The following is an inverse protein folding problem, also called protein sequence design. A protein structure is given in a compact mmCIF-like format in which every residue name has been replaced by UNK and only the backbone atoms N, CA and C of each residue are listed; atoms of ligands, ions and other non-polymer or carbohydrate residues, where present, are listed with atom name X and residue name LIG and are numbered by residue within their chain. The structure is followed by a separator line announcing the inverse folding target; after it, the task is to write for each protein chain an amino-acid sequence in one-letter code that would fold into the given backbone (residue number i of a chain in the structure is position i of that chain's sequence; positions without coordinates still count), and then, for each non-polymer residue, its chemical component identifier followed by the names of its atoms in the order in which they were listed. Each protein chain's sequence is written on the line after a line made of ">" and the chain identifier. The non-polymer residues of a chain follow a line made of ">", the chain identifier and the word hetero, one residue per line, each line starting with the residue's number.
data_IF_438051762319
#
_entry.id   IF_438051762319
#
_cell.length_a   1.000
_cell.length_b   1.000
_cell.length_c   1.000
_cell.angle_alpha   90.00
_cell.angle_beta   90.00
_cell.angle_gamma   90.00
#
_symmetry.space_group_name_H-M   'P 1'
#
loop_
_entity.id
_entity.type
_entity.pdbx_description
1 polymer ?
#
# COMPACT_ATOMS: atom_id res chain seq x y z
N UNK A 1 -28.38 -61.51 15.85
CA UNK A 1 -27.49 -60.09 15.97
C UNK A 1 -26.23 -60.73 15.75
N UNK A 2 -26.13 -59.58 14.52
CA UNK A 2 -24.64 -59.45 13.59
C UNK A 2 -23.81 -58.50 14.47
N UNK A 3 -22.62 -58.61 15.16
CA UNK A 3 -22.06 -57.75 15.58
C UNK A 3 -21.12 -57.50 14.14
N UNK A 4 -21.16 -55.88 13.72
CA UNK A 4 -20.14 -55.24 12.64
C UNK A 4 -19.22 -54.74 13.40
N UNK A 5 -17.98 -55.13 13.33
CA UNK A 5 -16.97 -54.99 13.82
C UNK A 5 -16.39 -53.89 12.99
N UNK A 6 -16.81 -52.33 13.05
CA UNK A 6 -15.77 -51.49 12.45
C UNK A 6 -14.19 -51.26 12.60
N UNK A 7 -13.57 -51.58 12.16
CA UNK A 7 -12.23 -51.00 12.09
C UNK A 7 -11.80 -49.92 11.29
N UNK A 8 -11.52 -49.00 12.60
CA UNK A 8 -11.30 -48.10 12.40
C UNK A 8 -9.58 -48.15 12.26
N UNK A 9 -9.46 -47.99 10.87
CA UNK A 9 -7.65 -47.97 10.19
C UNK A 9 -7.22 -46.41 10.59
N UNK A 10 -6.49 -45.93 11.76
CA UNK A 10 -5.96 -45.11 11.49
C UNK A 10 -4.38 -44.92 11.31
N UNK A 11 -4.36 -44.85 9.67
CA UNK A 11 -3.42 -44.58 9.04
C UNK A 11 -2.34 -43.53 9.73
N UNK A 12 -1.34 -43.65 10.45
CA UNK A 12 -0.14 -42.99 11.05
C UNK A 12 0.58 -43.26 9.81
N UNK A 13 1.09 -42.62 8.72
CA UNK A 13 2.23 -42.96 7.79
C UNK A 13 3.44 -41.85 8.58
N UNK A 14 3.92 -42.30 9.20
CA UNK A 14 5.61 -42.05 9.89
C UNK A 14 6.06 -42.24 8.29
N UNK A 15 6.03 -41.65 7.79
CA UNK A 15 7.09 -41.54 6.24
C UNK A 15 8.52 -40.75 6.35
N UNK A 16 9.46 -41.82 6.35
CA UNK A 16 10.93 -41.68 6.40
C UNK A 16 10.95 -40.95 5.14
N UNK A 17 11.29 -39.72 5.34
CA UNK A 17 11.91 -39.10 3.95
C UNK A 17 12.80 -39.96 3.59
N UNK A 18 13.32 -39.88 2.24
CA UNK A 18 14.24 -40.29 1.27
C UNK A 18 15.65 -39.69 1.30
N UNK A 19 15.69 -38.10 1.61
CA UNK A 19 16.53 -37.60 2.46
C UNK A 19 17.28 -38.49 3.67
N UNK A 20 16.63 -39.09 4.65
CA UNK A 20 17.11 -39.46 6.17
C UNK A 20 16.71 -38.06 7.29
N UNK A 21 17.04 -37.38 6.55
CA UNK A 21 16.54 -36.02 7.58
C UNK A 21 15.26 -35.79 8.05
N UNK A 22 15.17 -35.49 9.16
CA UNK A 22 14.22 -35.40 10.40
C UNK A 22 13.01 -34.09 9.92
N UNK A 23 12.08 -34.06 9.66
CA UNK A 23 11.24 -32.63 9.81
C UNK A 23 11.21 -31.68 10.25
N UNK A 24 11.49 -31.50 11.14
CA UNK A 24 11.51 -30.90 12.23
C UNK A 24 13.09 -30.07 11.75
N UNK A 25 14.61 -31.24 11.93
CA UNK A 25 15.94 -30.95 11.41
C UNK A 25 15.59 -30.03 10.14
N UNK A 26 14.69 -30.58 9.11
CA UNK A 26 14.70 -29.50 7.48
C UNK A 26 13.68 -28.10 7.49
N UNK A 27 13.18 -28.08 8.34
CA UNK A 27 12.25 -27.27 8.95
C UNK A 27 13.00 -25.92 9.36
N UNK A 28 13.97 -26.32 10.29
CA UNK A 28 15.23 -25.48 11.00
C UNK A 28 15.96 -24.76 10.17
N UNK A 29 16.62 -25.71 9.01
CA UNK A 29 17.69 -25.68 7.89
C UNK A 29 17.08 -24.15 7.05
N UNK A 30 15.61 -24.75 6.46
CA UNK A 30 15.28 -23.48 5.87
C UNK A 30 14.54 -22.45 6.52
N UNK A 31 14.04 -22.69 7.76
CA UNK A 31 14.25 -21.09 8.30
C UNK A 31 15.21 -20.18 8.73
N UNK A 32 16.39 -21.11 8.94
CA UNK A 32 17.85 -19.93 8.70
C UNK A 32 18.07 -19.61 7.40
N UNK A 33 17.85 -20.36 6.73
CA UNK A 33 17.68 -19.39 5.34
C UNK A 33 16.95 -18.63 4.97
N UNK A 34 15.98 -18.70 5.49
CA UNK A 34 14.67 -17.47 5.27
C UNK A 34 14.97 -16.10 5.99
N UNK A 35 15.30 -16.55 7.20
CA UNK A 35 15.73 -15.46 7.94
C UNK A 35 17.23 -14.58 7.82
N UNK A 36 17.97 -15.27 6.84
CA UNK A 36 19.01 -14.88 6.31
C UNK A 36 18.72 -13.61 5.05
N UNK A 37 17.14 -13.84 4.36
CA UNK A 37 16.62 -13.16 3.57
C UNK A 37 16.47 -11.26 3.93
N UNK A 38 16.53 -10.23 3.33
CA UNK A 38 16.42 -9.62 3.00
C UNK A 38 14.94 -9.03 2.99
N UNK A 39 14.00 -9.68 2.07
CA UNK A 39 12.98 -9.47 1.46
C UNK A 39 11.98 -10.79 1.40
N UNK A 40 11.03 -11.31 1.70
CA UNK A 40 10.33 -12.21 1.46
C UNK A 40 9.50 -12.00 0.19
N UNK A 41 9.33 -12.51 -0.80
CA UNK A 41 8.36 -11.99 -2.20
C UNK A 41 7.17 -13.49 -2.03
N UNK A 42 5.60 -12.92 -1.73
CA UNK A 42 4.96 -14.03 -1.51
C UNK A 42 3.52 -13.65 -2.71
N UNK A 43 3.28 -14.94 -3.34
CA UNK A 43 2.84 -14.67 -4.58
C UNK A 43 1.67 -15.84 -4.25
N UNK A 44 0.05 -14.68 -4.14
CA UNK A 44 -0.73 -15.74 -3.85
C UNK A 44 -1.56 -15.29 -2.96
N UNK A 45 -2.23 -15.50 -1.73
CA UNK A 45 -3.70 -14.69 -1.16
C UNK A 45 -2.71 -14.33 0.68
N UNK A 46 -2.88 -13.35 0.97
CA UNK A 46 -2.62 -13.29 2.27
C UNK A 46 -3.49 -11.89 2.72
N UNK A 47 -4.24 -12.28 3.66
CA UNK A 47 -5.25 -11.68 4.26
C UNK A 47 -5.57 -11.85 5.87
N UNK A 48 -6.74 -11.21 6.33
CA UNK A 48 -7.36 -11.46 7.52
C UNK A 48 -9.18 -12.01 7.39
N UNK A 49 -9.59 -12.44 8.55
CA UNK A 49 -11.03 -12.61 8.57
C UNK A 49 -11.93 -11.64 7.29
N UNK A 50 -11.48 -10.39 7.44
CA UNK A 50 -12.64 -9.09 6.88
C UNK A 50 -11.62 -8.96 5.25
N UNK A 51 -10.27 -9.35 4.98
CA UNK A 51 -9.85 -8.57 4.43
C UNK A 51 -8.82 -8.98 3.44
N UNK A 52 -8.35 -9.52 2.13
CA UNK A 52 -7.43 -10.35 1.49
C UNK A 52 -7.05 -9.93 -0.02
N UNK A 53 -5.43 -10.01 0.26
CA UNK A 53 -4.90 -9.30 -0.73
C UNK A 53 -4.16 -10.46 -1.96
N UNK A 54 -4.99 -10.27 -2.85
CA UNK A 54 -4.26 -11.48 -4.11
C UNK A 54 -3.57 -10.46 -5.17
N UNK A 55 -2.19 -11.58 -5.10
CA UNK A 55 -1.22 -11.17 -6.04
C UNK A 55 0.04 -11.07 -5.71
N UNK A 56 1.17 -10.28 -5.84
CA UNK A 56 2.61 -10.24 -5.56
C UNK A 56 3.00 -9.46 -4.63
N UNK A 57 2.84 -9.49 -2.69
CA UNK A 57 3.14 -9.43 -1.61
C UNK A 57 5.06 -9.03 -1.27
N UNK A 58 5.30 -7.85 -1.39
CA UNK A 58 7.07 -7.99 -0.93
C UNK A 58 7.14 -7.71 0.63
N UNK A 59 7.70 -8.16 1.28
CA UNK A 59 7.66 -7.77 2.84
C UNK A 59 9.55 -7.35 3.05
N UNK A 60 9.50 -6.59 3.81
CA UNK A 60 11.16 -6.48 4.25
C UNK A 60 11.61 -6.61 5.28
N UNK A 61 12.72 -6.51 5.75
CA UNK A 61 12.84 -7.39 6.93
C UNK A 61 12.12 -6.44 8.68
N UNK A 62 11.82 -5.04 7.99
CA UNK A 62 11.37 -3.96 8.93
C UNK A 62 9.97 -4.17 8.79
N UNK A 63 9.43 -4.84 8.24
CA UNK A 63 7.93 -5.22 7.96
C UNK A 63 7.08 -4.06 6.98
N UNK A 64 7.81 -3.79 6.22
CA UNK A 64 7.12 -3.08 5.19
C UNK A 64 7.18 -3.82 3.93
N UNK A 65 5.65 -3.56 3.37
CA UNK A 65 4.90 -4.35 2.66
C UNK A 65 4.81 -3.65 1.17
N UNK A 66 4.57 -3.99 0.30
CA UNK A 66 4.48 -3.55 -0.84
C UNK A 66 4.13 -4.49 -2.36
N UNK A 67 3.46 -3.86 -2.66
CA UNK A 67 3.17 -4.81 -4.00
C UNK A 67 1.76 -4.76 -5.11
N UNK A 68 1.75 -4.92 -6.08
CA UNK A 68 0.46 -5.24 -7.18
C UNK A 68 -0.59 -6.54 -6.63
N UNK A 69 -1.32 -5.72 -5.98
CA UNK A 69 -2.61 -6.95 -5.58
C UNK A 69 -4.50 -6.52 -6.34
N UNK A 70 -4.61 -7.54 -6.46
CA UNK A 70 -6.42 -7.44 -6.21
C UNK A 70 -6.59 -7.47 -4.90
N UNK A 71 -7.29 -6.63 -3.94
CA UNK A 71 -7.78 -6.15 -2.73
C UNK A 71 -9.38 -5.51 -3.21
N UNK A 72 -10.70 -5.81 -2.63
CA UNK A 72 -11.80 -5.83 -2.57
C UNK A 72 -12.49 -5.41 -4.38
N UNK A 73 -11.54 -6.17 -5.08
CA UNK A 73 -12.40 -6.42 -6.44
C UNK A 73 -11.47 -5.54 -7.49
N UNK A 74 -10.99 -4.60 -6.35
CA UNK A 74 -9.99 -3.38 -7.49
C UNK A 74 -8.35 -3.57 -7.52
N UNK A 75 -7.47 -3.63 -8.66
CA UNK A 75 -6.16 -3.69 -8.90
C UNK A 75 -5.86 -2.55 -8.55
N UNK A 76 -4.95 -2.63 -7.45
CA UNK A 76 -4.45 -1.75 -7.10
C UNK A 76 -2.62 -1.90 -6.85
N UNK A 77 -1.64 -1.19 -6.46
CA UNK A 77 -0.25 -1.48 -5.89
C UNK A 77 -0.65 -0.83 -3.88
N UNK A 78 -0.55 -1.66 -3.39
CA UNK A 78 -0.74 -0.84 -1.93
C UNK A 78 1.20 -1.23 -1.55
N UNK A 79 1.40 -0.10 -0.40
CA UNK A 79 2.36 0.38 0.24
C UNK A 79 2.14 0.52 2.03
N UNK A 80 2.14 -0.57 2.54
CA UNK A 80 2.45 -0.41 4.25
C UNK A 80 3.94 -0.39 4.77
N UNK A 81 3.92 0.63 5.47
CA UNK A 81 4.97 1.35 6.05
C UNK A 81 4.68 2.35 7.34
N UNK A 82 5.33 1.66 8.45
CA UNK A 82 5.82 2.94 9.50
C UNK A 82 4.01 3.48 9.39
N UNK A 83 3.38 2.41 10.21
CA UNK A 83 1.70 2.43 10.64
C UNK A 83 1.31 3.04 9.43
N UNK A 84 1.58 3.39 8.44
CA UNK A 84 0.61 4.25 7.28
C UNK A 84 0.40 2.95 6.34
N UNK A 85 -0.56 3.42 5.89
CA UNK A 85 -0.98 2.33 4.49
C UNK A 85 -1.82 3.93 3.23
N UNK A 86 -0.32 3.39 2.32
CA UNK A 86 -1.04 3.97 1.05
C UNK A 86 -1.39 2.73 0.29
N UNK A 87 -2.48 3.68 -0.94
CA UNK A 87 -2.33 2.87 -2.15
C UNK A 87 -2.63 3.51 -3.64
N UNK A 88 -1.88 2.99 -4.95
CA UNK A 88 -2.15 3.49 -5.78
C UNK A 88 -2.93 2.86 -6.35
N UNK A 89 -3.91 3.68 -7.07
CA UNK A 89 -5.66 3.38 -7.36
C UNK A 89 -6.24 4.45 -8.48
N UNK A 90 -7.09 3.97 -9.46
CA UNK A 90 -7.89 4.72 -10.28
C UNK A 90 -8.41 5.73 -9.78
N UNK A 91 -8.51 6.93 -10.28
CA UNK A 91 -10.06 7.72 -9.91
C UNK A 91 -11.14 7.42 -9.62
N UNK A 92 -11.55 5.67 -10.43
CA UNK A 92 -12.85 5.13 -9.88
C UNK A 92 -12.69 4.55 -8.36
N UNK A 93 -11.89 4.06 -7.97
CA UNK A 93 -11.56 3.21 -6.53
C UNK A 93 -11.70 5.06 -5.47
N UNK A 94 -10.87 6.33 -5.66
CA UNK A 94 -10.89 7.36 -5.07
C UNK A 94 -12.25 7.72 -4.67
N UNK A 95 -12.63 7.83 -6.40
CA UNK A 95 -14.24 8.76 -6.12
C UNK A 95 -14.78 8.16 -5.40
N UNK A 96 -14.55 6.83 -5.18
CA UNK A 96 -15.85 5.92 -3.64
C UNK A 96 -15.28 5.71 -2.72
N UNK A 97 -14.52 6.68 -2.21
CA UNK A 97 -13.65 6.83 -0.56
C UNK A 97 -13.81 8.13 -0.51
N UNK A 98 -14.23 8.92 -1.27
CA UNK A 98 -14.50 10.38 -0.99
C UNK A 98 -16.33 10.46 -0.67
N UNK A 99 -16.70 11.13 0.37
CA UNK A 99 -18.24 10.81 0.96
C UNK A 99 -18.77 12.10 0.35
N UNK A 100 -17.80 13.18 -0.11
CA UNK A 100 -18.41 14.20 -1.05
C UNK A 100 -18.14 14.73 -2.35
N UNK A 101 -19.17 15.20 -3.38
CA UNK A 101 -18.92 15.93 -4.50
C UNK A 101 -17.84 16.55 -4.97
N UNK A 102 -17.47 17.13 -3.81
CA UNK A 102 -16.49 18.73 -3.77
C UNK A 102 -14.96 18.20 -4.24
N UNK A 103 -14.92 17.05 -4.30
CA UNK A 103 -13.00 16.54 -4.31
C UNK A 103 -13.27 15.94 -5.86
N UNK A 104 -13.83 15.30 -6.53
CA UNK A 104 -13.92 14.36 -7.81
C UNK A 104 -13.24 15.50 -8.82
N UNK A 105 -13.23 16.48 -8.84
CA UNK A 105 -12.45 17.90 -10.04
C UNK A 105 -10.94 17.70 -9.27
N UNK A 106 -10.51 16.78 -8.30
CA UNK A 106 -8.99 16.99 -8.08
C UNK A 106 -8.39 15.62 -8.08
N UNK A 107 -9.26 14.52 -8.49
CA UNK A 107 -8.59 13.51 -8.79
C UNK A 107 -8.36 13.64 -10.77
N UNK A 108 -6.59 13.34 -10.28
CA UNK A 108 -6.15 12.94 -11.40
C UNK A 108 -6.62 11.80 -12.39
N UNK A 109 -6.68 11.73 -13.65
CA UNK A 109 -7.08 10.58 -14.80
C UNK A 109 -5.83 10.00 -14.72
N UNK A 110 -6.40 8.47 -14.15
CA UNK A 110 -5.32 7.30 -14.33
C UNK A 110 -5.04 7.10 -12.60
N UNK A 111 -4.12 6.48 -12.52
CA UNK A 111 -3.19 5.85 -11.32
C UNK A 111 -2.70 6.79 -10.33
N UNK A 112 -3.43 7.51 -9.59
CA UNK A 112 -2.64 8.16 -8.72
C UNK A 112 -2.70 7.33 -6.97
N UNK A 113 -1.38 7.71 -5.84
CA UNK A 113 -1.37 7.85 -4.76
C UNK A 113 -2.64 7.90 -3.68
N UNK A 114 -3.15 7.70 -2.49
CA UNK A 114 -3.48 8.01 -1.44
C UNK A 114 -3.81 6.91 -0.46
N UNK A 115 -3.91 7.91 1.14
CA UNK A 115 -3.48 6.95 2.18
C UNK A 115 -5.23 6.73 2.08
N UNK A 116 -5.05 5.58 2.77
CA UNK A 116 -6.09 5.06 3.45
C UNK A 116 -6.39 5.10 5.10
N UNK A 117 -7.28 4.55 6.20
CA UNK A 117 -6.76 4.86 7.69
C UNK A 117 -5.71 3.46 7.27
N UNK A 118 -5.12 3.26 8.71
CA UNK A 118 -4.67 2.27 9.11
C UNK A 118 -4.71 0.50 9.33
N UNK A 119 -6.62 0.92 10.08
CA UNK A 119 -7.38 -0.20 10.31
C UNK A 119 -7.96 -0.87 9.18
N UNK A 120 -7.64 0.07 7.65
CA UNK A 120 -8.09 -1.19 6.57
C UNK A 120 -7.68 -2.08 6.07
N UNK A 121 -6.45 -2.08 6.71
CA UNK A 121 -5.61 -3.75 6.00
C UNK A 121 -5.56 -4.02 7.69
N UNK A 122 -6.17 -5.03 8.13
CA UNK A 122 -5.95 -5.99 9.33
C UNK A 122 -4.37 -6.93 9.36
N UNK A 123 -3.76 -6.87 8.12
CA UNK A 123 -2.54 -8.01 8.48
C UNK A 123 -1.49 -6.81 8.82
N UNK A 124 -0.72 -7.14 9.97
CA UNK A 124 0.22 -6.89 10.79
C UNK A 124 1.47 -8.30 10.03
N UNK A 125 2.07 -7.24 8.99
CA UNK A 125 3.06 -7.56 8.29
C UNK A 125 4.85 -7.55 9.16
N UNK A 126 5.24 -6.88 10.31
CA UNK A 126 6.12 -6.79 10.88
C UNK A 126 6.03 -8.23 11.68
N UNK A 127 5.06 -8.38 12.24
CA UNK A 127 5.06 -9.40 13.26
C UNK A 127 4.69 -10.84 12.64
N UNK A 128 4.36 -10.78 11.57
CA UNK A 128 3.55 -12.08 10.82
C UNK A 128 4.40 -12.86 9.48
N UNK A 129 4.82 -11.49 8.65
CA UNK A 129 5.27 -11.89 7.75
C UNK A 129 6.63 -11.59 7.49
N UNK A 130 7.49 -10.64 7.67
CA UNK A 130 9.07 -10.79 8.01
C UNK A 130 9.97 -12.23 7.84
N UNK A 131 10.77 -11.72 7.01
CA UNK A 131 12.09 -13.12 7.01
C UNK A 131 12.21 -13.56 8.35
N UNK A 132 12.28 -12.85 9.33
CA UNK A 132 12.11 -13.50 10.56
C UNK A 132 11.13 -13.90 11.30
N UNK A 133 9.80 -13.63 11.07
CA UNK A 133 8.80 -13.61 11.92
C UNK A 133 8.59 -15.14 11.29
N UNK A 134 8.51 -15.56 9.84
CA UNK A 134 8.63 -16.63 9.64
C UNK A 134 9.32 -17.63 10.01
N UNK A 135 10.91 -17.22 10.35
CA UNK A 135 11.87 -18.23 10.52
C UNK A 135 11.15 -18.97 12.01
N UNK A 136 10.91 -17.77 13.24
CA UNK A 136 10.68 -18.16 13.91
C UNK A 136 9.14 -18.92 14.57
N UNK A 137 8.30 -18.45 12.78
CA UNK A 137 6.99 -19.83 13.33
C UNK A 137 7.30 -21.21 12.67
N UNK A 138 8.34 -21.52 11.80
CA UNK A 138 9.03 -22.56 11.31
C UNK A 138 9.81 -23.22 12.59
N UNK A 139 10.74 -22.49 13.55
CA UNK A 139 11.13 -22.95 14.26
C UNK A 139 10.15 -23.33 15.79
N UNK A 140 8.83 -22.20 15.86
CA UNK A 140 8.33 -23.03 16.65
C UNK A 140 7.74 -23.72 16.35
N UNK A 141 6.90 -24.28 15.20
CA UNK A 141 6.62 -25.53 14.84
C UNK A 141 6.44 -26.68 14.46
N UNK A 142 8.26 -26.82 14.49
CA UNK A 142 8.89 -27.87 14.68
C UNK A 142 9.11 -28.22 15.58
N UNK A 143 8.64 -27.61 16.82
CA UNK A 143 8.56 -28.82 17.89
C UNK A 143 6.93 -29.31 18.26
N UNK A 144 6.26 -28.85 17.13
CA UNK A 144 5.20 -29.72 17.40
C UNK A 144 4.66 -31.17 16.83
N UNK A 145 3.77 -31.98 16.96
CA UNK A 145 3.28 -33.15 15.71
C UNK A 145 3.40 -32.74 14.54
N UNK A 146 4.48 -33.37 13.77
CA UNK A 146 4.64 -32.53 12.00
C UNK A 146 3.98 -33.92 11.28
N UNK A 147 3.13 -33.64 10.12
CA UNK A 147 2.94 -34.57 9.11
C UNK A 147 3.38 -34.02 7.65
N UNK A 148 4.05 -34.90 7.00
CA UNK A 148 4.97 -34.78 6.06
C UNK A 148 4.01 -35.44 4.78
N UNK A 149 3.72 -34.56 3.51
CA UNK A 149 3.15 -35.40 2.81
C UNK A 149 4.67 -35.08 1.33
N UNK A 150 4.55 -35.75 0.34
CA UNK A 150 5.03 -35.47 -1.24
C UNK A 150 4.27 -34.93 -2.11
N UNK A 151 5.00 -33.96 -2.43
CA UNK A 151 4.03 -32.87 -3.35
C UNK A 151 4.66 -32.49 -4.62
N UNK A 152 4.34 -31.48 -5.27
CA UNK A 152 5.03 -30.15 -5.93
C UNK A 152 4.44 -28.33 -5.60
N UNK A 153 5.53 -28.18 -5.46
CA UNK A 153 5.37 -26.25 -5.05
C UNK A 153 6.60 -25.70 -6.23
N UNK A 154 5.87 -24.98 -6.65
CA UNK A 154 6.67 -24.02 -7.97
C UNK A 154 6.96 -24.72 -8.67
N UNK A 155 6.43 -25.56 -9.31
CA UNK A 155 7.21 -26.65 -10.21
C UNK A 155 8.12 -27.59 -10.03
N UNK A 156 8.41 -27.35 -8.54
CA UNK A 156 9.37 -28.32 -8.00
C UNK A 156 8.66 -29.43 -7.27
N UNK A 157 9.73 -31.06 -6.96
CA UNK A 157 9.41 -31.59 -5.45
C UNK A 157 9.87 -30.92 -4.68
N UNK A 158 8.46 -31.00 -3.91
CA UNK A 158 8.06 -30.54 -2.17
C UNK A 158 7.87 -31.35 -1.65
N UNK A 159 8.42 -31.18 0.01
CA UNK A 159 7.52 -31.94 0.86
C UNK A 159 7.06 -30.84 1.63
N UNK A 160 5.66 -31.28 1.73
CA UNK A 160 4.95 -30.08 2.65
C UNK A 160 4.85 -31.03 3.89
N UNK A 161 5.43 -30.07 4.92
CA UNK A 161 5.50 -30.09 6.55
C UNK A 161 4.13 -29.31 6.71
N UNK A 162 3.17 -30.14 7.40
CA UNK A 162 1.75 -29.64 7.98
C UNK A 162 1.94 -30.09 9.63
N UNK A 163 1.88 -28.84 10.60
CA UNK A 163 1.22 -28.70 11.47
C UNK A 163 0.29 -27.79 11.93
N UNK A 164 -0.42 -27.89 13.10
CA UNK A 164 -1.63 -27.34 13.79
C UNK A 164 -1.75 -25.94 12.95
N UNK A 165 -2.84 -25.84 12.06
CA UNK A 165 -2.96 -24.74 11.22
C UNK A 165 -2.15 -23.91 10.14
N UNK A 166 -1.06 -24.51 9.81
CA UNK A 166 -0.27 -24.24 9.19
C UNK A 166 0.94 -25.01 8.07
N UNK A 167 1.24 -25.17 7.30
CA UNK A 167 2.27 -25.87 6.45
C UNK A 167 3.06 -25.25 5.70
N UNK A 168 4.07 -25.62 5.18
CA UNK A 168 5.59 -25.17 4.98
C UNK A 168 5.55 -26.11 3.78
N UNK A 169 6.42 -25.79 2.71
CA UNK A 169 6.49 -26.38 1.59
C UNK A 169 7.82 -26.01 0.95
N UNK A 170 8.87 -27.39 1.50
CA UNK A 170 10.22 -27.44 1.20
C UNK A 170 10.39 -28.42 0.32
N UNK A 171 11.56 -27.87 -0.72
CA UNK A 171 11.96 -28.56 -1.86
C UNK A 171 12.42 -29.82 -0.94
N UNK A 172 11.83 -31.02 -2.22
CA UNK A 172 12.86 -32.19 -1.47
C UNK A 172 14.04 -32.60 -1.48
N UNK A 173 14.75 -32.42 -2.39
CA UNK A 173 16.26 -32.78 -2.79
C UNK A 173 16.76 -31.56 -2.76
N UNK A 174 18.02 -32.02 -2.15
CA UNK A 174 19.03 -30.55 -1.40
C UNK A 174 19.02 -30.32 -0.14
N UNK A 175 19.29 -29.08 -0.29
CA UNK A 175 18.95 -28.19 1.13
C UNK A 175 17.70 -27.54 0.88
N UNK A 176 17.21 -27.65 2.13
CA UNK A 176 15.59 -27.63 2.09
C UNK A 176 15.34 -25.84 2.33
N UNK A 177 14.74 -25.44 0.94
CA UNK A 177 14.19 -24.22 0.97
C UNK A 177 12.93 -23.34 0.91
N UNK A 178 12.33 -22.65 1.04
CA UNK A 178 11.02 -22.50 1.46
C UNK A 178 10.50 -22.61 0.08
N UNK A 179 9.31 -22.89 -0.66
CA UNK A 179 8.14 -22.71 -2.09
C UNK A 179 6.94 -22.14 -1.48
N UNK A 180 6.50 -22.59 -0.49
CA UNK A 180 4.89 -22.21 -0.43
C UNK A 180 5.07 -21.92 1.56
N UNK A 181 4.00 -21.06 1.60
CA UNK A 181 3.51 -21.61 3.09
C UNK A 181 2.12 -20.99 2.82
N UNK A 182 1.66 -21.77 3.98
CA UNK A 182 0.29 -21.72 4.20
C UNK A 182 -0.26 -21.76 5.57
N UNK A 183 -1.09 -20.55 6.11
CA UNK A 183 -1.36 -20.25 7.49
C UNK A 183 -2.93 -19.92 7.29
N UNK A 184 -3.73 -20.21 8.72
CA UNK A 184 -4.69 -20.01 8.68
C UNK A 184 -5.38 -18.61 9.49
N UNK A 185 -4.17 -17.89 10.11
CA UNK A 185 -4.39 -17.01 10.86
C UNK A 185 -2.60 -16.14 10.71
N UNK A 186 -2.57 -15.25 10.44
CA UNK A 186 -2.84 -14.38 9.38
C UNK A 186 -3.42 -15.40 8.49
N UNK A 187 -4.42 -15.48 7.19
CA UNK A 187 -4.62 -15.99 5.92
C UNK A 187 -3.45 -15.72 5.24
N UNK A 188 -2.68 -16.91 5.06
CA UNK A 188 -1.73 -16.55 4.21
C UNK A 188 -2.08 -18.58 3.23
N UNK A 189 -1.83 -17.95 1.88
CA UNK A 189 -1.58 -19.02 1.01
C UNK A 189 -0.71 -18.74 0.14
N UNK A 190 0.39 -18.60 -0.29
CA UNK A 190 1.19 -18.14 -1.15
C UNK A 190 2.30 -19.19 -1.21
N UNK A 191 2.77 -18.88 -2.99
CA UNK A 191 4.60 -19.16 -3.13
C UNK A 191 5.15 -18.16 -2.44
N UNK A 192 6.47 -18.86 -2.03
CA UNK A 192 7.47 -17.85 -0.93
C UNK A 192 8.81 -17.69 -1.74
N UNK A 193 9.58 -16.78 -2.26
CA UNK A 193 11.16 -16.19 -2.81
C UNK A 193 11.65 -15.47 -1.78
N UNK A 194 12.69 -16.53 -1.37
CA UNK A 194 13.80 -15.11 -0.62
C UNK A 194 14.45 -14.92 -1.38
N UNK A 195 14.54 -13.69 -1.10
CA UNK A 195 15.56 -12.56 -1.98
C UNK A 195 16.69 -12.22 -0.74
N UNK A 196 17.83 -12.01 -1.15
CA UNK A 196 18.83 -11.31 -0.29
C UNK A 196 19.82 -10.77 -1.31
N UNK A 197 21.17 -9.72 -0.77
CA UNK A 197 22.18 -9.40 -1.85
C UNK A 197 21.89 -8.52 -2.92
N UNK A 198 21.79 -8.96 -4.05
CA UNK A 198 21.65 -8.54 -5.38
C UNK A 198 20.44 -8.82 -6.08
N UNK A 199 19.60 -9.71 -5.36
CA UNK A 199 18.28 -9.93 -5.65
C UNK A 199 16.65 -9.14 -5.08
N UNK A 200 17.53 -8.51 -4.25
CA UNK A 200 16.78 -7.49 -2.97
C UNK A 200 16.79 -6.32 -3.45
N UNK A 201 17.85 -5.63 -3.95
CA UNK A 201 18.36 -4.44 -4.05
C UNK A 201 16.98 -3.73 -5.30
N UNK A 202 16.48 -4.37 -6.47
CA UNK A 202 15.59 -4.05 -6.97
C UNK A 202 14.22 -3.72 -6.55
N UNK A 203 13.85 -4.59 -5.53
CA UNK A 203 12.49 -4.29 -5.03
C UNK A 203 12.73 -2.99 -3.80
N UNK A 204 13.88 -3.07 -2.92
CA UNK A 204 14.32 -2.15 -1.97
C UNK A 204 14.30 -0.65 -3.15
N UNK A 205 15.06 -0.56 -4.08
CA UNK A 205 14.71 0.48 -4.97
C UNK A 205 13.58 1.02 -5.22
N UNK A 206 12.81 0.03 -6.07
CA UNK A 206 11.55 -0.25 -6.25
C UNK A 206 10.68 1.14 -4.99
N UNK A 207 10.65 0.26 -3.93
CA UNK A 207 9.85 0.86 -2.93
C UNK A 207 10.09 2.03 -2.42
N UNK A 208 11.56 2.17 -2.51
CA UNK A 208 12.24 3.60 -2.52
C UNK A 208 11.49 4.54 -3.25
N UNK A 209 11.44 4.21 -4.65
CA UNK A 209 11.09 4.97 -5.68
C UNK A 209 9.70 5.15 -5.54
N UNK A 210 8.63 4.70 -5.03
CA UNK A 210 6.80 4.51 -5.06
C UNK A 210 7.06 5.60 -3.84
N UNK A 211 7.84 5.17 -2.34
CA UNK A 211 7.68 6.28 -1.25
C UNK A 211 7.97 7.80 -1.95
N UNK A 212 8.90 8.19 -2.83
CA UNK A 212 8.98 9.07 -3.58
C UNK A 212 8.08 9.75 -4.04
N UNK A 213 6.69 8.98 -4.62
CA UNK A 213 5.89 9.46 -4.86
C UNK A 213 4.58 9.93 -4.13
N UNK A 214 4.86 9.83 -3.17
CA UNK A 214 3.89 10.10 -2.04
C UNK A 214 3.53 11.39 -1.42
N UNK A 215 4.45 12.47 -1.69
CA UNK A 215 4.35 13.54 -1.40
C UNK A 215 3.22 14.47 -2.07
N UNK A 216 2.68 13.56 -3.04
CA UNK A 216 1.31 13.88 -3.70
C UNK A 216 0.17 13.02 -3.69
N UNK A 217 0.27 12.45 -2.07
CA UNK A 217 -0.50 11.44 -2.03
C UNK A 217 -1.83 12.18 -1.25
N UNK A 218 -3.14 11.53 -1.59
CA UNK A 218 -4.50 12.12 -1.25
C UNK A 218 -4.64 11.47 0.03
N UNK A 219 -5.48 12.03 0.87
CA UNK A 219 -5.85 11.69 2.38
C UNK A 219 -7.21 11.80 2.19
N UNK A 220 -7.75 10.50 2.09
CA UNK A 220 -9.10 10.01 2.27
C UNK A 220 -9.81 10.47 3.84
N UNK A 221 -9.08 10.21 4.70
CA UNK A 221 -9.69 10.22 5.90
C UNK A 221 -9.99 11.74 6.54
N UNK A 222 -8.95 12.82 6.19
CA UNK A 222 -9.17 13.98 6.60
C UNK A 222 -9.56 14.87 5.11
N UNK A 223 -10.77 15.41 5.00
CA UNK A 223 -11.57 16.01 3.91
C UNK A 223 -11.28 17.87 4.03
N UNK A 224 -10.53 17.85 3.28
CA UNK A 224 -10.16 19.65 3.24
C UNK A 224 -11.56 20.48 2.43
N UNK A 225 -11.87 21.29 2.60
CA UNK A 225 -12.98 21.96 2.04
C UNK A 225 -12.30 23.65 1.62
N UNK A 226 -13.00 24.37 0.94
CA UNK A 226 -12.86 25.67 0.62
C UNK A 226 -14.08 26.26 0.98
N UNK A 227 -13.96 27.37 1.60
CA UNK A 227 -14.70 28.07 2.32
C UNK A 227 -15.10 29.71 1.66
N UNK A 228 -16.16 29.55 1.46
CA UNK A 228 -16.74 31.05 0.85
C UNK A 228 -16.30 30.63 -1.23
N UNK A 229 -16.11 31.67 -1.80
CA UNK A 229 -15.70 31.89 -3.01
C UNK A 229 -14.38 31.97 -3.58
N UNK A 230 -13.53 31.80 -4.15
CA UNK A 230 -12.45 32.17 -4.28
C UNK A 230 -12.32 33.80 -5.06
N UNK A 231 -11.28 34.62 -4.90
CA UNK A 231 -11.02 35.99 -4.67
C UNK A 231 -9.80 36.04 -6.05
N UNK A 232 -10.25 37.04 -6.50
CA UNK A 232 -9.11 37.68 -7.47
C UNK A 232 -8.73 38.92 -6.58
N UNK A 233 -7.28 39.07 -6.05
CA UNK A 233 -6.85 39.80 -5.46
C UNK A 233 -5.47 40.45 -6.42
N UNK A 234 -5.01 40.36 -7.03
CA UNK A 234 -3.44 41.00 -7.86
C UNK A 234 -3.93 41.30 -9.76
N UNK A 235 -5.01 41.01 -9.73
CA UNK A 235 -5.72 40.63 -11.61
C UNK A 235 -6.04 42.09 -11.88
N UNK A 236 -5.10 42.81 -12.57
CA UNK A 236 -5.30 44.07 -12.89
C UNK A 236 -5.97 44.34 -14.30
N UNK A 237 -5.60 43.37 -15.10
CA UNK A 237 -6.17 43.02 -16.78
C UNK A 237 -6.14 41.39 -17.29
N UNK A 238 -6.88 40.47 -17.38
CA UNK A 238 -6.89 39.34 -17.38
C UNK A 238 -6.09 38.60 -18.91
N UNK A 239 -4.97 37.93 -18.74
CA UNK A 239 -3.73 37.88 -19.77
C UNK A 239 -2.75 38.16 -18.79
N UNK A 240 -2.50 38.94 -17.74
CA UNK A 240 -1.46 39.24 -17.17
C UNK A 240 -1.18 38.28 -15.77
N UNK A 241 -0.24 38.70 -14.88
CA UNK A 241 0.36 38.03 -13.95
C UNK A 241 -1.05 38.04 -12.65
N UNK A 242 -2.00 36.99 -12.30
CA UNK A 242 -3.14 37.25 -11.61
C UNK A 242 -2.98 36.33 -10.60
N UNK A 243 -3.00 36.87 -9.18
CA UNK A 243 -3.40 35.88 -7.38
C UNK A 243 -4.24 36.08 -7.22
N UNK A 244 -4.60 34.20 -7.14
CA UNK A 244 -6.36 33.77 -6.58
C UNK A 244 -5.98 33.68 -5.63
N UNK A 245 -6.65 33.74 -4.75
CA UNK A 245 -7.24 33.40 -3.35
C UNK A 245 -8.31 32.56 -2.90
N UNK A 246 -8.04 31.65 -1.70
CA UNK A 246 -9.53 30.73 -1.46
C UNK A 246 -8.95 30.91 0.00
N UNK A 247 -9.69 30.73 1.08
CA UNK A 247 -10.16 30.25 2.58
C UNK A 247 -9.67 28.83 1.89
N UNK A 248 -9.00 27.86 2.82
CA UNK A 248 -9.53 26.53 3.30
C UNK A 248 -9.86 25.73 4.68
N UNK A 249 -10.23 24.88 4.95
CA UNK A 249 -10.24 24.24 5.98
C UNK A 249 -10.34 22.74 6.03
N UNK A 250 -9.91 22.37 6.91
CA UNK A 250 -10.00 20.92 6.83
C UNK A 250 -10.27 20.21 7.98
N UNK A 251 -10.85 18.56 8.03
CA UNK A 251 -11.34 18.33 9.46
C UNK A 251 -9.48 17.19 10.01
N UNK A 252 -9.35 17.85 10.98
CA UNK A 252 -7.93 17.06 11.11
C UNK A 252 -7.61 15.77 11.75
N UNK A 253 -9.15 15.78 12.38
CA UNK A 253 -9.43 14.41 13.89
C UNK A 253 -8.41 15.03 14.83
N UNK A 254 -7.29 14.04 15.27
CA UNK A 254 -6.23 14.03 16.06
C UNK A 254 -4.58 14.62 16.09
N UNK A 255 -4.88 15.07 14.44
CA UNK A 255 -3.14 15.47 13.90
C UNK A 255 -2.89 16.50 14.18
N UNK A 256 -2.08 17.04 14.69
CA UNK A 256 -0.91 18.44 15.11
C UNK A 256 -1.22 19.28 13.59
N UNK A 257 -1.11 19.09 13.02
CA UNK A 257 -1.45 19.56 11.15
C UNK A 257 -2.00 18.92 10.06
N UNK A 258 -2.73 19.70 8.92
CA UNK A 258 -2.70 19.16 8.14
C UNK A 258 -2.06 19.70 6.54
N UNK A 259 -1.43 19.32 5.68
CA UNK A 259 -1.39 19.63 4.67
C UNK A 259 -2.32 19.79 3.36
N UNK A 260 -2.81 20.83 2.94
CA UNK A 260 -3.96 21.33 2.09
C UNK A 260 -3.46 21.65 0.78
N UNK A 261 -3.67 20.90 -0.14
CA UNK A 261 -3.13 21.36 -1.67
C UNK A 261 -4.76 22.14 -2.13
N UNK A 262 -4.58 22.84 -2.59
CA UNK A 262 -5.27 23.82 -3.58
C UNK A 262 -4.94 24.41 -4.40
N UNK A 263 -6.03 23.97 -5.81
CA UNK A 263 -5.97 24.35 -7.20
C UNK A 263 -6.96 24.80 -7.50
N UNK A 264 -6.18 26.25 -8.40
CA UNK A 264 -7.33 27.30 -8.61
C UNK A 264 -7.48 26.97 -10.15
N UNK A 265 -8.32 26.45 -10.79
CA UNK A 265 -8.68 26.63 -11.77
C UNK A 265 -9.13 27.63 -12.86
N UNK A 266 -8.98 27.99 -13.76
CA UNK A 266 -9.41 29.05 -14.39
C UNK A 266 -10.38 28.85 -15.80
N UNK A 267 -11.36 29.35 -16.22
CA UNK A 267 -12.30 28.70 -17.03
C UNK A 267 -13.11 29.97 -17.45
N UNK A 268 -13.20 30.13 -18.96
CA UNK A 268 -14.28 31.25 -19.41
C UNK A 268 -15.63 31.00 -18.75
N UNK A 269 -16.19 30.07 -18.44
CA UNK A 269 -17.35 29.66 -17.81
C UNK A 269 -16.74 28.82 -16.48
N UNK A 270 -18.31 28.87 -15.67
CA UNK A 270 -17.96 28.18 -14.17
C UNK A 270 -17.83 26.97 -14.30
N UNK A 271 -18.90 26.24 -15.39
CA UNK A 271 -19.21 24.92 -15.89
C UNK A 271 -18.42 24.49 -16.99
N UNK A 272 -17.05 25.07 -17.37
CA UNK A 272 -16.27 24.45 -18.50
C UNK A 272 -15.93 26.37 -19.60
N UNK A 273 -16.37 25.32 -21.06
CA UNK A 273 -15.89 26.58 -21.99
C UNK A 273 -13.99 26.52 -22.04
N UNK A 274 -13.33 27.68 -22.63
CA UNK A 274 -12.36 27.38 -22.49
C UNK A 274 -10.99 27.40 -21.34
N UNK A 275 -10.46 26.66 -21.12
CA UNK A 275 -9.51 26.19 -20.15
C UNK A 275 -8.14 27.49 -20.47
N UNK A 276 -7.90 28.45 -19.40
CA UNK A 276 -7.00 29.38 -19.37
C UNK A 276 -5.75 28.72 -18.39
N UNK A 277 -6.33 28.01 -17.93
CA UNK A 277 -4.88 27.30 -16.85
C UNK A 277 -5.29 26.65 -15.23
N UNK A 278 -3.96 26.52 -14.90
CA UNK A 278 -4.31 26.39 -13.33
C UNK A 278 -3.01 26.62 -12.54
N UNK A 279 -3.26 27.10 -11.16
CA UNK A 279 -2.23 27.22 -10.32
C UNK A 279 -2.55 26.58 -9.24
N UNK A 280 -1.23 26.18 -8.66
CA UNK A 280 -1.51 24.94 -7.46
C UNK A 280 -0.62 26.01 -6.05
N UNK A 281 -1.23 25.81 -5.33
CA UNK A 281 -0.60 25.79 -3.94
C UNK A 281 -0.59 25.12 -2.61
N UNK A 282 0.01 24.92 -1.52
CA UNK A 282 -0.16 24.52 -0.15
C UNK A 282 -0.73 25.32 0.86
N UNK A 283 -1.46 24.78 1.89
CA UNK A 283 -1.12 25.03 2.60
C UNK A 283 -1.41 24.44 4.32
N UNK A 284 -0.86 24.72 5.43
CA UNK A 284 -0.88 24.05 6.53
C UNK A 284 -2.31 24.24 7.25
N UNK A 285 -3.30 23.65 7.28
CA UNK A 285 -4.09 23.71 8.71
C UNK A 285 -3.74 23.45 10.12
N UNK A 286 -3.42 24.15 11.25
CA UNK A 286 -2.82 23.72 12.09
C UNK A 286 -4.46 24.12 13.34
N UNK A 287 -5.33 25.10 13.16
CA UNK A 287 -6.33 25.10 14.02
C UNK A 287 -7.83 24.85 13.33
N UNK A 288 -8.88 25.14 13.98
CA UNK A 288 -10.10 25.33 13.54
C UNK A 288 -10.60 26.45 12.75
N UNK A 289 -9.66 27.44 12.44
CA UNK A 289 -9.34 28.53 11.88
C UNK A 289 -9.25 28.37 9.85
N UNK A 290 -9.74 28.95 9.59
CA UNK A 290 -9.50 29.09 7.81
C UNK A 290 -8.10 29.45 7.39
N UNK A 291 -7.74 28.61 6.62
CA UNK A 291 -6.30 29.17 6.60
C UNK A 291 -6.43 29.75 5.03
N UNK A 292 -5.76 30.85 4.75
CA UNK A 292 -5.27 31.44 3.27
C UNK A 292 -4.73 30.44 2.39
N UNK A 293 -5.60 30.44 1.32
CA UNK A 293 -4.12 30.27 0.13
C UNK A 293 -4.23 30.58 -1.14
N UNK A 294 -3.35 30.91 -1.74
CA UNK A 294 -3.25 31.57 -2.75
C UNK A 294 -2.26 31.41 -4.07
N UNK A 295 -1.88 30.90 -5.03
CA UNK A 295 -1.47 31.18 -6.27
C UNK A 295 -1.25 31.92 -7.01
N UNK A 296 -0.31 32.34 -8.19
CA UNK A 296 -0.29 33.19 -9.22
C UNK A 296 -0.78 32.75 -10.82
N UNK A 297 -1.23 33.20 -11.48
CA UNK A 297 -1.00 32.17 -13.09
C UNK A 297 -0.31 33.49 -13.46
N UNK A 298 0.41 33.22 -14.81
CA UNK A 298 0.99 34.14 -15.65
C UNK A 298 1.88 33.63 -16.75
N UNK A 299 1.27 32.28 -17.31
CA UNK A 299 1.75 31.84 -18.93
C UNK A 299 0.82 31.23 -19.01
N UNK A 300 1.14 30.08 -20.39
CA UNK A 300 -0.10 29.33 -21.00
C UNK A 300 -1.04 29.99 -21.65
N UNK A 301 -1.95 29.60 -21.71
CA UNK A 301 -3.46 30.22 -22.85
C UNK A 301 -3.81 31.26 -21.13
N UNK A 302 -3.63 31.36 -20.41
CA UNK A 302 -3.76 32.82 -19.82
C UNK A 302 -2.99 33.98 -20.52
N UNK A 303 -1.46 34.00 -20.60
CA UNK A 303 -1.20 34.92 -21.07
C UNK A 303 -1.41 35.34 -22.62
N UNK A 304 -1.97 34.31 -23.42
CA UNK A 304 -1.90 34.25 -24.36
C UNK A 304 -3.11 34.95 -25.12
N UNK A 305 -4.47 34.65 -24.34
CA UNK A 305 -5.97 35.35 -24.64
C UNK A 305 -6.57 35.46 -23.26
N UNK A 306 -6.38 35.78 -22.39
CA UNK A 306 -6.93 36.25 -21.41
C UNK A 306 -7.60 37.44 -20.93
N UNK A 307 -6.62 37.97 -21.80
CA UNK A 307 -6.94 39.60 -21.75
C UNK A 307 -8.03 39.82 -22.93
N UNK A 308 -8.17 38.99 -23.79
CA UNK A 308 -9.25 38.66 -24.72
C UNK A 308 -10.73 38.87 -24.10
N UNK A 309 -10.97 38.35 -22.37
CA UNK A 309 -12.25 38.18 -22.35
C UNK A 309 -12.76 39.51 -20.85
N UNK A 310 -13.75 39.77 -20.94
CA UNK A 310 -14.06 40.64 -19.59
C UNK A 310 -14.49 39.73 -18.45
N UNK A 311 -14.54 38.61 -19.01
CA UNK A 311 -15.03 37.63 -17.50
C UNK A 311 -14.19 36.38 -17.53
N UNK A 312 -13.75 35.94 -16.30
CA UNK A 312 -12.97 34.66 -16.17
C UNK A 312 -13.60 33.88 -14.60
N UNK A 313 -13.60 32.73 -15.18
CA UNK A 313 -14.29 32.08 -13.52
C UNK A 313 -13.04 31.46 -12.83
N UNK A 314 -12.79 31.54 -11.66
CA UNK A 314 -11.75 30.61 -10.77
C UNK A 314 -12.74 29.72 -10.01
N UNK A 315 -12.09 28.41 -10.25
CA UNK A 315 -13.13 27.29 -8.83
C UNK A 315 -11.76 26.61 -8.58
N UNK A 316 -11.64 27.09 -7.37
CA UNK A 316 -10.67 26.27 -6.13
C UNK A 316 -10.60 25.30 -5.91
N UNK A 317 -10.37 24.15 -5.69
CA UNK A 317 -10.55 22.86 -5.28
C UNK A 317 -9.46 22.31 -4.44
N UNK A 318 -9.54 21.52 -2.99
CA UNK A 318 -9.13 21.12 -2.15
C UNK A 318 -8.59 20.04 -1.76
N UNK A 319 -7.69 19.59 -1.15
CA UNK A 319 -7.48 17.86 -0.94
C UNK A 319 -6.41 18.16 -0.06
N UNK A 320 -6.26 17.46 0.86
CA UNK A 320 -5.44 17.09 1.58
C UNK A 320 -4.41 16.51 1.47
N UNK A 321 -3.05 16.29 2.00
CA UNK A 321 -2.23 15.62 1.70
C UNK A 321 -1.82 14.21 3.04
N UNK A 322 -1.32 13.19 2.45
CA UNK A 322 -1.34 12.21 3.26
C UNK A 322 0.06 12.38 3.86
N UNK A 323 1.41 12.66 3.23
CA UNK A 323 2.86 13.04 3.36
C UNK A 323 3.34 13.85 3.08
N UNK A 324 3.90 14.51 4.08
CA UNK A 324 4.53 15.30 3.66
C UNK A 324 6.56 14.97 2.90
N UNK A 325 7.14 15.94 1.93
CA UNK A 325 8.57 15.46 2.05
C UNK A 325 9.48 15.19 3.00
N UNK A 326 9.21 15.87 4.40
CA UNK A 326 9.82 15.40 6.09
C UNK A 326 9.24 13.01 5.78
N UNK A 327 8.39 13.25 5.95
CA UNK A 327 7.49 11.76 5.61
C UNK A 327 7.92 11.37 5.03
N UNK A 328 8.01 11.22 3.33
CA UNK A 328 8.75 10.65 2.30
C UNK A 328 10.07 10.10 2.74
N UNK A 329 10.78 11.22 3.34
CA UNK A 329 12.27 11.13 3.93
C UNK A 329 12.67 10.72 4.46
N UNK A 330 11.50 10.42 5.59
CA UNK A 330 11.52 9.48 7.06
C UNK A 330 11.52 7.98 6.34
N UNK A 331 10.73 7.88 5.43
CA UNK A 331 9.69 6.64 5.02
C UNK A 331 10.99 5.69 4.48
N UNK A 332 11.46 6.78 3.98
CA UNK A 332 13.34 6.15 2.83
C UNK A 332 14.09 5.70 3.24
N UNK A 333 14.23 6.73 4.67
CA UNK A 333 15.60 6.66 5.33
C UNK A 333 15.39 5.31 6.15
N UNK A 334 14.32 4.94 6.83
CA UNK A 334 13.99 4.25 7.73
C UNK A 334 13.78 2.36 6.84
N UNK A 335 13.53 2.63 5.66
CA UNK A 335 13.39 1.21 4.74
C UNK A 335 15.07 1.21 4.35
N UNK A 336 15.83 2.03 4.14
CA UNK A 336 17.16 2.03 3.85
C UNK A 336 18.02 1.48 5.34
N UNK A 337 17.90 2.10 6.32
CA UNK A 337 18.23 1.50 7.35
C UNK A 337 18.67 0.15 8.04
N UNK A 338 17.48 -1.27 7.24
CA UNK A 338 17.03 -2.27 7.31
C UNK A 338 18.71 -3.72 6.96
#
# INVERSE_FOLDING_TARGET
>A
MLLVAIIVVVVVVVVVSNSGEKPADRLAKAADAVAAARVLSYKGTIGSTSDSLNGEVKVTKGGRAYGPVTWSGNNVTFLSADDKLFVKAPKSYWSGKFTSTVNSGMLKDGDQWGALGSSELSVDFKDNLTPTAVADQMRKYSKYRLTTTKTVAQGKKAIKITAIGTSFYLTADGDPQLLRYESSYPTVNADVTALSGGTAAPVISDMRAQMGQLTDAIDSDHTARIQGKAEFVSCRTFGNPCTVKAEVWSTRGTLPSITVKVTFRLTEKQDGGKYFGDCTSTGTVTSYDDVPVQCTISGGEWARTGKNYQRVWVTPYAVSLAASSNDVQTLQRNLDSE
#
